data_IF_151369072690
#
_entry.id   IF_151369072690
#
_cell.length_a   1.000
_cell.length_b   1.000
_cell.length_c   1.000
_cell.angle_alpha   90.00
_cell.angle_beta   90.00
_cell.angle_gamma   90.00
#
_symmetry.space_group_name_H-M   'P 1'
#
loop_
_entity.id
_entity.type
_entity.pdbx_description
1 polymer ?
#
# COMPACT_ATOMS: atom_id res chain seq x y z
N UNK A 1 6.54 -9.44 19.41
CA UNK A 1 6.11 -8.65 18.69
C UNK A 1 6.08 -9.61 17.20
N UNK A 2 4.87 -10.02 17.01
CA UNK A 2 4.64 -10.31 15.34
C UNK A 2 4.05 -9.25 14.78
N UNK A 3 4.40 -9.20 13.65
CA UNK A 3 4.02 -8.46 12.66
C UNK A 3 3.36 -9.18 11.73
N UNK A 4 2.17 -9.10 10.71
CA UNK A 4 1.42 -9.74 9.80
C UNK A 4 1.97 -9.25 8.73
N UNK A 5 2.77 -9.37 7.53
CA UNK A 5 3.11 -9.10 6.19
C UNK A 5 2.15 -9.72 5.19
N UNK A 6 0.94 -8.62 4.61
CA UNK A 6 0.33 -8.70 3.51
C UNK A 6 0.74 -7.89 2.39
N UNK A 7 0.04 -8.30 0.89
CA UNK A 7 0.29 -7.15 -0.30
C UNK A 7 -1.06 -6.25 0.08
N UNK A 8 -0.98 -4.95 -0.64
CA UNK A 8 -2.10 -3.88 -0.47
C UNK A 8 -3.49 -4.48 -1.18
N UNK A 9 -3.27 -5.40 -2.10
CA UNK A 9 -4.60 -6.36 -2.55
C UNK A 9 -5.29 -6.77 -1.47
N UNK A 10 -4.66 -7.93 -0.82
CA UNK A 10 -5.11 -8.66 0.00
C UNK A 10 -5.77 -7.69 1.27
N UNK A 11 -5.28 -6.83 1.78
CA UNK A 11 -5.21 -5.81 3.00
C UNK A 11 -6.68 -5.01 2.47
N UNK A 12 -6.84 -4.91 1.10
CA UNK A 12 -7.98 -4.10 0.85
C UNK A 12 -9.20 -4.96 0.49
N UNK A 13 -8.89 -6.40 0.15
CA UNK A 13 -9.81 -7.22 -0.08
C UNK A 13 -10.34 -6.89 1.54
N UNK A 14 -9.77 -7.41 2.20
CA UNK A 14 -10.37 -7.61 4.08
C UNK A 14 -10.97 -6.26 4.54
N UNK A 15 -9.89 -5.27 4.07
CA UNK A 15 -10.65 -4.39 5.15
C UNK A 15 -11.48 -2.89 4.12
N UNK A 16 -11.28 -2.71 2.76
CA UNK A 16 -11.58 -2.26 1.87
C UNK A 16 -10.71 -0.89 1.39
N UNK A 17 -10.83 -0.31 0.39
CA UNK A 17 -9.84 0.99 -0.35
C UNK A 17 -10.34 2.39 0.48
N UNK A 18 -11.58 2.60 1.35
CA UNK A 18 -11.85 3.66 2.11
C UNK A 18 -10.67 3.32 3.57
N UNK A 19 -10.65 2.38 3.84
CA UNK A 19 -9.83 2.05 5.33
C UNK A 19 -8.21 2.13 5.10
N UNK A 20 -8.13 1.20 4.37
CA UNK A 20 -6.61 1.34 3.55
C UNK A 20 -6.22 2.83 3.54
N UNK A 21 -7.18 3.37 2.74
CA UNK A 21 -6.42 5.35 2.22
C UNK A 21 -6.54 5.85 4.07
N UNK A 22 -7.72 5.82 4.53
CA UNK A 22 -7.74 6.20 6.12
C UNK A 22 -6.14 5.82 6.79
N UNK A 23 -5.50 4.46 7.06
CA UNK A 23 -4.85 3.77 7.64
C UNK A 23 -3.39 4.42 6.93
N UNK A 24 -2.94 4.29 5.71
CA UNK A 24 -1.94 4.98 5.36
C UNK A 24 -1.96 6.58 5.71
N UNK A 25 -3.31 7.00 5.47
CA UNK A 25 -3.11 9.07 5.44
C UNK A 25 -3.03 9.33 4.04
N UNK A 26 -3.69 8.92 3.15
CA UNK A 26 -3.66 9.10 2.02
C UNK A 26 -5.26 9.18 1.16
N UNK A 27 -4.98 9.82 0.05
CA UNK A 27 -6.47 9.68 -0.82
C UNK A 27 -6.56 8.02 -1.16
N UNK A 28 -8.12 7.64 -1.12
CA UNK A 28 -9.06 6.41 -1.62
C UNK A 28 -8.23 6.40 -3.40
N UNK A 29 -8.21 7.87 -3.63
CA UNK A 29 -8.05 7.27 -5.45
C UNK A 29 -6.24 7.29 -5.34
N UNK A 30 -5.80 7.14 -4.31
CA UNK A 30 -4.00 7.11 -4.32
C UNK A 30 -3.51 4.87 -4.42
N UNK A 31 -5.07 4.82 -3.35
CA UNK A 31 -4.69 3.23 -3.49
C UNK A 31 -5.57 2.83 -4.37
N UNK A 32 -6.66 3.26 -5.39
CA UNK A 32 -7.12 2.83 -6.87
C UNK A 32 -6.39 2.85 -7.57
N UNK A 33 -5.96 4.07 -7.46
CA UNK A 33 -4.17 3.98 -8.85
C UNK A 33 -3.09 3.27 -8.59
N UNK A 34 -2.68 2.76 -7.21
CA UNK A 34 -1.58 1.87 -6.58
C UNK A 34 -1.84 -0.12 -7.38
N UNK A 35 -3.69 -0.09 -7.27
CA UNK A 35 -3.97 -1.31 -7.72
C UNK A 35 -4.05 -1.49 -8.80
N UNK A 36 -4.49 -0.19 -9.63
CA UNK A 36 -4.58 -0.17 -11.48
C UNK A 36 -3.23 -0.14 -11.92
N UNK A 37 -2.28 0.20 -11.36
CA UNK A 37 -1.44 0.14 -12.59
C UNK A 37 -0.44 -1.10 -11.64
N UNK A 38 -0.91 -1.37 -10.56
CA UNK A 38 0.14 -2.82 -9.72
C UNK A 38 1.10 -2.30 -9.35
N UNK A 39 1.22 -1.30 -8.38
CA UNK A 39 2.34 -1.24 -7.79
C UNK A 39 2.73 -1.82 -6.39
N UNK A 40 3.93 -2.72 -6.28
CA UNK A 40 3.67 -4.13 -5.61
C UNK A 40 4.21 -3.34 -4.36
N UNK A 41 3.01 -2.90 -3.38
CA UNK A 41 3.14 -2.55 -1.77
C UNK A 41 2.75 -3.75 -0.92
N UNK A 42 3.56 -3.56 0.09
CA UNK A 42 3.38 -4.71 1.06
C UNK A 42 3.11 -4.13 2.45
N UNK A 43 1.55 -4.27 3.05
CA UNK A 43 1.16 -3.79 4.34
C UNK A 43 1.61 -4.91 5.44
N UNK A 44 2.32 -3.66 6.92
CA UNK A 44 2.37 -4.53 7.97
C UNK A 44 1.76 -4.29 9.27
N UNK A 45 0.89 -5.25 9.93
CA UNK A 45 0.10 -5.12 10.77
C UNK A 45 0.83 -5.43 11.95
N UNK A 46 1.24 -4.54 13.18
CA UNK A 46 1.47 -4.95 14.66
C UNK A 46 1.20 -5.39 15.63
N UNK A 47 1.05 -6.00 16.62
CA UNK A 47 0.15 -5.72 17.70
C UNK A 47 -0.38 -4.68 18.38
N UNK A 48 0.06 -3.48 18.14
CA UNK A 48 -0.12 -2.89 18.82
C UNK A 48 -1.41 -2.08 17.79
N UNK A 49 -1.59 -2.55 16.17
CA UNK A 49 -2.54 -1.90 15.93
C UNK A 49 -2.34 -0.73 14.92
N UNK A 50 -1.07 -0.68 14.98
CA UNK A 50 -0.43 0.45 14.07
C UNK A 50 -0.20 -0.23 12.43
N UNK A 51 -0.26 -0.03 11.61
CA UNK A 51 -0.63 -0.38 10.22
C UNK A 51 0.90 0.36 9.29
N UNK A 52 1.48 -0.13 8.62
CA UNK A 52 2.27 0.64 8.01
C UNK A 52 2.59 -0.25 6.56
N UNK A 53 2.78 0.67 5.23
CA UNK A 53 2.77 0.26 4.32
C UNK A 53 3.51 0.50 3.54
N UNK A 54 4.76 -0.37 2.83
CA UNK A 54 6.18 -0.28 1.62
C UNK A 54 6.10 -0.65 0.19
N UNK A 55 6.44 0.24 0.09
CA UNK A 55 6.53 0.12 -1.74
C UNK A 55 7.55 -0.26 -2.24
N UNK A 56 7.86 -1.39 -2.82
CA UNK A 56 8.83 -2.13 -3.15
C UNK A 56 9.04 -1.14 -4.94
N UNK A 57 10.15 -0.60 -5.27
CA UNK A 57 10.16 -0.02 -6.92
C UNK A 57 11.42 -0.35 -6.99
N UNK A 58 11.95 0.10 -8.38
CA UNK A 58 13.30 -0.27 -8.68
C UNK A 58 14.07 0.99 -8.14
N UNK A 59 15.25 1.08 -8.39
CA UNK A 59 16.09 2.39 -8.22
C UNK A 59 17.18 2.42 -9.21
N UNK A 60 17.02 3.58 -9.84
CA UNK A 60 15.72 4.48 -9.86
C UNK A 60 14.70 3.94 -10.51
N UNK A 61 13.76 5.16 -9.86
CA UNK A 61 11.94 4.34 -10.38
C UNK A 61 11.82 5.27 -11.70
N UNK A 62 12.41 5.80 -12.43
CA UNK A 62 12.17 7.13 -13.58
C UNK A 62 11.14 5.95 -14.78
N UNK A 63 9.87 6.59 -14.58
CA UNK A 63 9.48 6.19 -16.15
C UNK A 63 9.72 6.92 -16.61
N UNK A 64 10.11 6.23 -17.64
CA UNK A 64 10.26 7.34 -18.89
C UNK A 64 9.40 8.51 -19.51
N UNK A 65 9.50 9.92 -19.15
CA UNK A 65 8.28 10.73 -19.35
C UNK A 65 7.86 11.28 -18.08
N UNK A 66 8.84 11.70 -17.16
CA UNK A 66 8.19 12.83 -16.38
C UNK A 66 9.45 14.05 -16.00
N UNK A 67 10.30 14.21 -17.38
CA UNK A 67 10.60 15.78 -17.81
C UNK A 67 9.78 16.26 -18.78
#
# INVERSE_FOLDING_TARGET
MAMKKETLADYVYRFGQKKAAKDFGVAQSAISKALLVGREIYVKTFDDGTVEAEEVRPFPAFVRGDD
#
